data_IF_431504202928
#
_entry.id   IF_431504202928
#
_cell.length_a   1.000
_cell.length_b   1.000
_cell.length_c   1.000
_cell.angle_alpha   90.00
_cell.angle_beta   90.00
_cell.angle_gamma   90.00
#
_symmetry.space_group_name_H-M   'P 1'
#
loop_
_entity.id
_entity.type
_entity.pdbx_description
1 polymer ?
#
# COMPACT_ATOMS: atom_id res chain seq x y z
N UNK A 1 12.00 4.21 5.07
CA UNK A 1 10.46 3.38 5.27
C UNK A 1 10.29 3.53 3.75
N UNK A 2 9.63 2.19 3.38
CA UNK A 2 9.24 1.72 2.34
C UNK A 2 7.92 2.13 2.03
N UNK A 3 7.37 2.26 0.71
CA UNK A 3 5.83 2.99 0.58
C UNK A 3 4.91 1.86 0.13
N UNK A 4 4.16 1.58 0.24
CA UNK A 4 2.54 0.66 0.18
C UNK A 4 1.55 1.34 -0.37
N UNK A 5 0.97 0.78 -1.38
CA UNK A 5 -0.45 0.65 -1.65
C UNK A 5 -1.45 0.02 -1.31
N UNK A 6 -2.20 -0.09 -0.74
CA UNK A 6 -3.53 -0.73 -0.26
C UNK A 6 -4.74 -0.23 -0.86
N UNK A 7 -5.30 -1.15 -1.54
CA UNK A 7 -6.76 -1.41 -2.08
C UNK A 7 -7.35 -1.90 -1.59
N UNK A 8 -8.49 -1.46 -1.31
CA UNK A 8 -9.76 -2.57 -0.21
C UNK A 8 -11.16 -2.16 -0.92
N UNK A 9 -11.61 -3.24 -0.93
CA UNK A 9 -13.18 -3.29 -1.55
C UNK A 9 -13.91 -3.77 -0.06
N UNK A 10 -14.89 -2.66 0.49
CA UNK A 10 -15.92 -3.41 1.20
C UNK A 10 -16.42 -4.72 1.05
N UNK A 11 -16.94 -5.69 2.38
CA UNK A 11 -17.72 -6.62 2.19
C UNK A 11 -19.20 -5.76 2.49
N UNK A 12 -20.47 -6.86 2.10
CA UNK A 12 -21.77 -6.17 2.47
C UNK A 12 -22.10 -5.53 3.56
N UNK A 13 -21.45 -6.25 5.14
CA UNK A 13 -21.48 -6.17 6.50
C UNK A 13 -20.56 -4.53 6.31
N UNK A 14 -19.45 -4.54 5.83
CA UNK A 14 -18.55 -3.49 5.68
C UNK A 14 -19.10 -2.08 5.50
N UNK A 15 -20.12 -1.88 4.56
CA UNK A 15 -20.97 -1.01 3.46
C UNK A 15 -21.77 -0.73 4.51
N UNK A 16 -22.77 -1.89 5.42
CA UNK A 16 -23.64 -1.24 6.21
C UNK A 16 -22.94 -0.69 7.52
N UNK A 17 -21.72 -0.77 7.70
CA UNK A 17 -21.37 -0.89 8.90
C UNK A 17 -20.69 0.80 8.64
N UNK A 18 -20.20 1.42 7.24
CA UNK A 18 -19.60 2.18 7.15
C UNK A 18 -20.71 3.60 7.32
N UNK A 19 -22.32 2.98 6.09
CA UNK A 19 -23.13 3.85 6.03
C UNK A 19 -23.64 4.35 7.58
N UNK A 20 -23.49 3.10 8.48
CA UNK A 20 -24.58 3.61 10.10
C UNK A 20 -23.23 4.80 11.08
N UNK A 21 -22.28 4.45 10.95
CA UNK A 21 -20.94 4.93 11.30
C UNK A 21 -19.31 5.21 10.15
N UNK A 22 -19.96 6.49 9.81
CA UNK A 22 -18.60 6.88 8.62
C UNK A 22 -17.47 6.93 9.36
N UNK A 23 -17.11 7.25 10.98
CA UNK A 23 -15.92 7.77 11.63
C UNK A 23 -15.23 5.98 11.57
N UNK A 24 -15.75 4.91 11.38
CA UNK A 24 -15.44 3.73 11.55
C UNK A 24 -14.12 3.35 10.86
N UNK A 25 -14.20 4.21 9.38
CA UNK A 25 -12.40 3.94 8.67
C UNK A 25 -11.42 4.71 9.33
N UNK A 26 -11.75 5.75 10.31
CA UNK A 26 -10.30 6.58 11.39
C UNK A 26 -10.30 5.71 12.12
N UNK A 27 -10.74 5.01 12.61
CA UNK A 27 -10.59 3.87 13.65
C UNK A 27 -9.93 3.26 13.50
N UNK A 28 -10.00 2.68 12.30
CA UNK A 28 -8.82 1.52 11.55
C UNK A 28 -7.67 1.59 11.05
N UNK A 29 -7.64 2.95 10.33
CA UNK A 29 -6.64 3.63 10.60
C UNK A 29 -5.65 3.91 11.96
N UNK A 30 -6.14 3.87 12.41
CA UNK A 30 -5.31 4.70 14.25
C UNK A 30 -5.04 3.13 14.27
N UNK A 31 -6.03 1.95 14.85
CA UNK A 31 -5.37 0.93 15.04
C UNK A 31 -3.98 0.40 14.23
N UNK A 32 -4.32 0.79 12.36
CA UNK A 32 -2.82 0.32 11.78
C UNK A 32 -1.60 1.28 12.09
N UNK A 33 -2.07 2.07 12.55
CA UNK A 33 -0.80 2.95 12.84
C UNK A 33 -0.22 2.48 14.47
N UNK A 34 -1.03 1.91 14.89
CA UNK A 34 -0.53 1.52 15.96
C UNK A 34 0.32 0.24 15.89
N UNK A 35 0.30 -0.55 14.73
CA UNK A 35 0.75 -1.66 13.95
C UNK A 35 2.19 -1.39 13.42
N UNK A 36 2.86 0.42 13.72
CA UNK A 36 4.06 0.58 12.79
C UNK A 36 3.89 0.87 11.36
N UNK A 37 2.84 0.97 10.83
CA UNK A 37 2.55 1.81 9.79
C UNK A 37 1.77 3.06 9.59
N UNK A 38 2.15 3.95 9.15
CA UNK A 38 1.71 5.69 9.00
C UNK A 38 1.12 5.53 7.48
N UNK A 39 0.01 5.99 7.61
CA UNK A 39 -1.19 6.31 6.44
C UNK A 39 -0.18 7.85 6.02
N UNK A 40 -0.09 7.78 4.99
CA UNK A 40 0.02 9.32 4.20
C UNK A 40 -0.83 9.48 3.76
N UNK A 41 -1.63 9.22 2.68
CA UNK A 41 -2.74 9.23 2.00
C UNK A 41 -4.01 8.64 2.17
N UNK A 42 -5.45 9.00 2.75
CA UNK A 42 -6.39 7.93 1.80
C UNK A 42 -7.36 8.12 1.13
N UNK A 43 -7.88 7.73 0.22
CA UNK A 43 -9.03 8.06 -0.88
C UNK A 43 -10.20 7.05 -0.54
N UNK A 44 -11.36 7.30 -0.87
CA UNK A 44 -12.81 6.91 -1.59
C UNK A 44 -12.50 7.08 -3.10
N UNK A 45 -12.74 5.80 -3.55
CA UNK A 45 -12.94 6.15 -5.08
C UNK A 45 -14.05 5.19 -5.57
N UNK A 46 -14.54 5.39 -6.97
CA UNK A 46 -15.19 5.31 -7.71
C UNK A 46 -15.11 4.50 -8.71
N UNK A 47 -14.76 3.53 -8.22
CA UNK A 47 -14.42 2.40 -9.09
C UNK A 47 -14.73 0.50 -8.85
N UNK A 48 -13.57 -0.47 -9.12
CA UNK A 48 -13.57 -1.25 -8.72
C UNK A 48 -13.10 -1.86 -6.87
N UNK A 49 -12.67 -1.04 -6.46
CA UNK A 49 -12.15 -0.55 -5.02
C UNK A 49 -13.01 0.68 -4.62
N UNK A 50 -13.31 0.43 -3.34
CA UNK A 50 -14.14 1.24 -2.34
C UNK A 50 -13.00 2.37 -1.89
N UNK A 51 -11.90 1.83 -1.32
CA UNK A 51 -10.54 2.79 -1.68
C UNK A 51 -9.37 2.61 -1.53
N UNK A 52 -8.58 3.51 -1.88
CA UNK A 52 -6.66 3.13 -1.50
C UNK A 52 -6.35 4.00 -0.61
N UNK A 53 -4.89 3.13 0.27
CA UNK A 53 -4.10 3.82 0.91
C UNK A 53 -2.76 4.20 0.52
N UNK A 54 -2.42 5.05 0.71
CA UNK A 54 -1.17 4.86 0.40
C UNK A 54 -0.30 4.84 1.98
N UNK A 55 0.33 4.14 2.43
CA UNK A 55 0.97 3.56 3.60
C UNK A 55 2.61 3.69 3.44
N UNK A 56 3.19 4.14 4.56
CA UNK A 56 4.49 4.03 4.74
C UNK A 56 5.08 2.88 6.11
N UNK A 57 6.10 1.96 5.99
CA UNK A 57 5.87 0.84 7.15
C UNK A 57 7.89 0.52 6.84
N UNK A 58 8.24 -0.04 8.13
CA UNK A 58 9.53 -0.19 7.95
C UNK A 58 10.33 -1.54 6.77
N UNK A 59 9.22 -2.25 6.52
CA UNK A 59 9.49 -3.23 5.81
C UNK A 59 8.19 -4.08 5.18
N UNK A 60 8.09 -5.02 4.41
CA UNK A 60 7.15 -5.69 4.41
C UNK A 60 6.25 -7.00 5.07
N UNK A 61 7.47 -7.41 6.28
CA UNK A 61 7.26 -8.12 7.50
C UNK A 61 6.12 -7.27 8.07
N UNK A 62 5.90 -5.92 8.32
CA UNK A 62 5.11 -5.07 9.19
C UNK A 62 4.11 -5.08 8.57
N UNK A 63 3.80 -4.78 6.80
CA UNK A 63 2.95 -4.76 6.08
C UNK A 63 2.05 -5.54 6.38
N UNK A 64 2.71 -7.18 6.31
CA UNK A 64 2.02 -8.40 6.03
C UNK A 64 1.67 -8.80 7.46
N UNK A 65 1.72 -8.32 8.75
CA UNK A 65 1.08 -8.60 9.60
C UNK A 65 -0.44 -7.34 9.37
N UNK A 66 -0.42 -6.65 9.16
CA UNK A 66 -1.35 -5.47 8.52
C UNK A 66 -2.38 -5.92 8.05
N UNK A 67 -1.51 -6.25 7.02
CA UNK A 67 -3.01 -6.72 5.89
C UNK A 67 -3.41 -7.85 6.08
N UNK A 68 -2.94 -9.27 7.16
CA UNK A 68 -3.87 -9.94 7.87
C UNK A 68 -4.76 -9.49 8.56
N UNK A 69 -4.26 -8.75 9.55
CA UNK A 69 -4.99 -7.88 10.48
C UNK A 69 -6.42 -7.59 10.21
N UNK A 70 -6.22 -6.54 9.17
CA UNK A 70 -7.40 -6.17 8.18
C UNK A 70 -8.47 -7.22 7.39
N UNK A 71 -7.95 -8.06 7.04
CA UNK A 71 -8.68 -8.97 6.38
C UNK A 71 -9.58 -9.60 7.68
N UNK A 72 -9.05 -10.09 8.60
CA UNK A 72 -9.48 -11.00 9.57
C UNK A 72 -10.67 -10.01 10.55
N UNK A 73 -10.93 -8.63 10.16
CA UNK A 73 -11.81 -7.67 10.74
C UNK A 73 -13.02 -8.28 9.89
N UNK A 74 -12.99 -8.79 8.87
CA UNK A 74 -14.31 -8.67 7.97
C UNK A 74 -14.90 -7.92 7.12
N UNK A 75 -14.42 -6.74 7.46
CA UNK A 75 -15.20 -5.74 6.64
C UNK A 75 -14.49 -4.75 5.36
N UNK A 76 -13.43 -5.57 5.29
CA UNK A 76 -13.00 -5.27 4.02
C UNK A 76 -11.92 -6.32 3.35
N UNK A 77 -11.83 -6.82 1.99
CA UNK A 77 -10.74 -7.76 1.34
C UNK A 77 -10.01 -6.60 1.16
N UNK A 78 -8.63 -6.93 0.92
CA UNK A 78 -7.71 -5.96 0.73
C UNK A 78 -6.44 -6.37 -0.53
N UNK A 79 -5.76 -5.92 -1.16
CA UNK A 79 -4.59 -6.17 -2.02
C UNK A 79 -3.74 -4.91 -1.54
N UNK A 80 -2.97 -5.65 -1.25
CA UNK A 80 -1.31 -4.70 -1.02
C UNK A 80 -0.48 -5.04 -1.48
N UNK A 81 0.11 -3.77 -1.94
CA UNK A 81 1.53 -3.57 -3.01
C UNK A 81 2.28 -3.04 -2.41
N UNK A 82 3.48 -3.32 -2.52
CA UNK A 82 5.27 -2.81 -2.30
C UNK A 82 4.89 -1.76 -3.75
N UNK A 83 5.49 -0.28 -3.30
CA UNK A 83 5.44 0.66 -4.35
C UNK A 83 6.89 1.20 -4.09
N UNK A 84 7.38 1.52 -5.47
CA UNK A 84 8.79 1.97 -5.70
C UNK A 84 8.20 3.47 -6.23
N UNK A 85 9.09 4.45 -5.23
CA UNK A 85 8.92 6.09 -5.70
C UNK A 85 9.47 5.87 -7.34
N UNK A 86 8.42 6.47 -8.63
CA UNK A 86 8.57 7.37 -10.19
C UNK A 86 10.15 7.22 -10.11
N UNK A 87 10.86 8.22 -9.37
CA UNK A 87 12.03 8.44 -9.56
C UNK A 87 12.74 7.79 -9.10
N UNK A 88 12.91 7.27 -8.04
CA UNK A 88 13.76 6.23 -7.39
C UNK A 88 13.76 4.98 -9.08
N UNK A 89 12.75 4.30 -9.23
CA UNK A 89 12.54 3.82 -10.37
C UNK A 89 13.07 4.28 -12.15
N UNK A 90 12.89 5.35 -11.80
CA UNK A 90 13.50 5.50 -13.52
C UNK A 90 14.99 5.81 -13.25
N UNK A 91 15.67 6.11 -12.12
CA UNK A 91 17.25 6.22 -11.54
C UNK A 91 17.61 4.59 -11.46
N UNK A 92 16.82 3.61 -11.52
CA UNK A 92 17.46 1.93 -11.66
C UNK A 92 17.39 1.81 -13.09
N UNK A 93 16.58 2.41 -13.99
CA UNK A 93 17.01 2.21 -15.38
C UNK A 93 18.18 2.85 -16.01
N UNK A 94 18.26 4.02 -15.73
CA UNK A 94 19.65 5.13 -16.02
C UNK A 94 20.73 4.13 -15.42
N UNK A 95 20.77 3.98 -14.54
CA UNK A 95 22.17 3.62 -13.65
C UNK A 95 22.23 2.00 -14.40
N UNK A 96 21.44 1.04 -15.00
CA UNK A 96 21.09 -0.09 -15.63
C UNK A 96 21.70 0.37 -17.06
N UNK A 97 21.50 1.52 -17.70
CA UNK A 97 21.93 1.80 -18.85
C UNK A 97 23.82 1.75 -19.13
N UNK A 98 24.30 1.97 -17.79
CA UNK A 98 25.51 2.68 -18.19
C UNK A 98 26.48 2.01 -17.65
N UNK A 99 26.11 0.44 -17.51
CA UNK A 99 27.51 -1.06 -17.05
C UNK A 99 27.26 -1.76 -18.82
N UNK A 100 26.81 -1.82 -19.87
CA UNK A 100 26.77 -2.39 -21.30
C UNK A 100 27.98 -1.66 -22.43
N UNK A 101 29.04 -0.64 -22.58
CA UNK A 101 29.65 -0.01 -23.27
C UNK A 101 30.86 -0.07 -23.16
N UNK A 102 31.49 -0.59 -22.47
CA UNK A 102 32.82 -0.42 -22.00
C UNK A 102 33.62 -1.80 -22.60
N UNK A 103 33.58 -3.00 -22.84
CA UNK A 103 34.18 -3.82 -22.61
C UNK A 103 34.61 -4.92 -23.76
N UNK A 104 34.52 -4.37 -24.97
CA UNK A 104 34.55 -4.89 -26.60
C UNK A 104 35.38 -4.20 -27.20
N UNK A 105 36.97 -3.70 -26.56
CA UNK A 105 37.71 -3.47 -27.62
C UNK A 105 39.40 -3.53 -27.23
N UNK A 106 39.63 -4.55 -26.66
CA UNK A 106 41.36 -4.78 -26.62
C UNK A 106 41.22 -6.60 -27.04
N UNK A 107 41.21 -7.07 -27.92
CA UNK A 107 41.76 -8.22 -28.41
C UNK A 107 41.86 -8.45 -29.77
#
# INVERSE_FOLDING_TARGET
>A
MALYIMLSTLSESGRKVLRERPGWIRKVNADVTRMGVRVIAQYALLGPYDFLSVIEAPDNATVSRVSVELGARGGAAGMTMAAIPLDEFIGHLERGASTGRGDRKKR
#
